data_IF_169009445237
#
_entry.id   IF_169009445237
#
_cell.length_a   1.000
_cell.length_b   1.000
_cell.length_c   1.000
_cell.angle_alpha   90.00
_cell.angle_beta   90.00
_cell.angle_gamma   90.00
#
_symmetry.space_group_name_H-M   'P 1'
#
loop_
_entity.id
_entity.type
_entity.pdbx_description
1 polymer ?
#
# COMPACT_ATOMS: atom_id res chain seq x y z
N UNK A 1 -22.86 37.28 -18.99
CA UNK A 1 -23.06 36.14 -18.53
C UNK A 1 -22.06 35.14 -19.11
N UNK A 2 -20.80 34.81 -18.70
CA UNK A 2 -19.61 34.58 -19.65
C UNK A 2 -20.08 33.06 -18.79
N UNK A 3 -20.70 32.31 -19.98
CA UNK A 3 -20.58 30.79 -19.68
C UNK A 3 -19.65 30.01 -19.89
N UNK A 4 -19.04 29.48 -18.67
CA UNK A 4 -17.86 29.07 -18.59
C UNK A 4 -18.04 27.52 -19.21
N UNK A 5 -17.57 26.98 -19.94
CA UNK A 5 -17.42 25.31 -20.49
C UNK A 5 -17.51 24.38 -19.50
N UNK A 6 -18.51 23.78 -18.74
CA UNK A 6 -19.19 22.85 -18.04
C UNK A 6 -17.55 22.21 -17.86
N UNK A 7 -17.17 21.55 -16.50
CA UNK A 7 -16.13 20.60 -16.71
C UNK A 7 -16.07 19.33 -17.38
N UNK A 8 -15.42 18.94 -18.08
CA UNK A 8 -15.47 17.39 -18.90
C UNK A 8 -15.48 16.22 -17.74
N UNK A 9 -16.55 15.19 -17.98
CA UNK A 9 -16.56 14.68 -17.05
C UNK A 9 -15.43 13.44 -16.81
N UNK A 10 -14.82 13.83 -17.77
CA UNK A 10 -13.46 12.95 -18.00
C UNK A 10 -12.29 13.67 -16.98
N UNK A 11 -12.62 14.55 -16.66
CA UNK A 11 -11.52 15.38 -15.74
C UNK A 11 -11.80 15.55 -14.49
N UNK A 12 -12.70 15.35 -14.35
CA UNK A 12 -13.95 15.45 -12.44
C UNK A 12 -13.45 14.45 -11.79
N UNK A 13 -12.13 14.03 -11.42
CA UNK A 13 -11.59 13.49 -10.26
C UNK A 13 -12.95 13.66 -9.08
N UNK A 14 -13.75 12.32 -9.06
CA UNK A 14 -14.88 11.90 -8.02
C UNK A 14 -14.32 12.79 -6.80
N UNK A 15 -13.08 12.39 -6.22
CA UNK A 15 -12.70 13.02 -5.04
C UNK A 15 -11.13 13.50 -5.12
N UNK A 16 -10.93 14.56 -4.45
CA UNK A 16 -10.02 15.70 -4.26
C UNK A 16 -9.11 14.97 -3.20
N UNK A 17 -7.86 14.27 -3.90
CA UNK A 17 -6.27 13.81 -3.12
C UNK A 17 -5.92 14.26 -3.44
N UNK A 18 -4.60 14.41 -2.29
CA UNK A 18 -3.19 14.88 -3.00
C UNK A 18 -2.15 13.93 -3.18
N UNK A 19 -1.33 13.91 -3.82
CA UNK A 19 -0.41 12.43 -3.95
C UNK A 19 0.40 12.26 -2.17
N UNK A 20 0.23 13.30 -1.33
CA UNK A 20 1.02 13.36 0.14
C UNK A 20 0.11 12.07 0.89
N UNK A 21 -1.38 12.13 0.57
CA UNK A 21 -2.16 11.11 1.22
C UNK A 21 -2.16 10.19 0.57
N UNK A 22 -1.42 9.76 -0.67
CA UNK A 22 -1.27 8.33 -1.63
C UNK A 22 -0.31 7.82 -0.92
N UNK A 23 0.51 8.49 -0.55
CA UNK A 23 2.41 8.19 -0.03
C UNK A 23 1.55 8.04 1.63
N UNK A 24 1.18 8.64 2.27
CA UNK A 24 1.18 8.35 3.89
C UNK A 24 0.55 6.89 3.91
N UNK A 25 -0.84 6.83 3.06
CA UNK A 25 -1.75 5.73 3.19
C UNK A 25 -0.78 4.44 2.72
N UNK A 26 0.00 4.30 1.43
CA UNK A 26 0.78 2.86 0.95
C UNK A 26 1.70 3.22 2.24
N UNK A 27 2.44 4.14 2.77
CA UNK A 27 3.41 3.95 3.86
C UNK A 27 2.57 3.27 4.99
N UNK A 28 1.31 3.92 5.34
CA UNK A 28 0.41 2.85 6.62
C UNK A 28 0.59 1.65 6.50
N UNK A 29 0.08 1.37 4.93
CA UNK A 29 -0.66 0.04 4.96
C UNK A 29 0.89 -1.26 4.57
N UNK A 30 2.31 -0.66 4.40
CA UNK A 30 3.61 -0.89 4.30
C UNK A 30 3.54 -1.59 6.24
N UNK A 31 3.55 -0.08 6.77
CA UNK A 31 3.89 -0.65 8.27
C UNK A 31 3.39 -1.57 9.34
N UNK A 32 1.79 -1.56 8.53
CA UNK A 32 0.66 -2.69 8.92
C UNK A 32 1.61 -4.08 8.82
N UNK A 33 1.56 -3.81 7.47
CA UNK A 33 2.44 -5.58 7.31
C UNK A 33 3.30 -5.85 7.87
N UNK A 34 4.47 -4.82 7.93
CA UNK A 34 5.41 -4.78 8.84
C UNK A 34 5.16 -5.48 10.48
N UNK A 35 4.77 -4.32 10.85
CA UNK A 35 4.39 -4.42 12.29
C UNK A 35 3.47 -5.23 13.00
N UNK A 36 2.15 -5.48 12.11
CA UNK A 36 1.12 -6.34 12.57
C UNK A 36 0.97 -7.95 12.33
N UNK A 37 0.94 -7.68 10.90
CA UNK A 37 0.92 -8.90 9.78
C UNK A 37 2.11 -9.74 9.79
N UNK A 38 3.03 -9.42 10.00
CA UNK A 38 4.54 -10.19 10.19
C UNK A 38 4.71 -10.98 11.18
N UNK A 39 3.87 -10.24 12.77
CA UNK A 39 4.75 -11.12 13.58
C UNK A 39 3.59 -12.02 14.15
N UNK A 40 2.61 -11.32 13.77
CA UNK A 40 0.71 -12.57 13.82
C UNK A 40 1.08 -13.71 13.15
N UNK A 41 1.50 -13.96 11.74
CA UNK A 41 1.95 -14.96 11.50
C UNK A 41 3.24 -15.37 11.91
N UNK A 42 3.99 -14.80 12.27
CA UNK A 42 5.44 -15.65 12.46
C UNK A 42 5.03 -16.56 13.89
N UNK A 43 3.93 -15.78 14.86
CA UNK A 43 3.41 -16.32 15.73
C UNK A 43 2.53 -17.26 15.94
N UNK A 44 1.21 -17.32 14.78
CA UNK A 44 0.52 -18.55 14.15
C UNK A 44 1.43 -19.64 13.99
N UNK A 45 2.52 -19.38 12.55
CA UNK A 45 3.50 -20.23 12.25
C UNK A 45 4.11 -20.97 13.41
N UNK A 46 4.99 -20.66 14.86
CA UNK A 46 5.43 -21.08 16.06
C UNK A 46 4.27 -21.50 16.58
N UNK A 47 2.77 -21.34 16.91
CA UNK A 47 1.97 -22.02 17.67
C UNK A 47 1.58 -23.13 17.30
N UNK A 48 1.31 -23.33 15.30
CA UNK A 48 0.76 -24.49 15.01
C UNK A 48 1.95 -25.36 14.30
N UNK A 49 2.88 -25.21 13.85
CA UNK A 49 4.22 -25.99 13.47
C UNK A 49 5.01 -26.01 14.20
N UNK A 50 5.26 -25.56 15.44
CA UNK A 50 6.84 -25.39 16.32
C UNK A 50 7.82 -24.92 15.82
N UNK A 51 7.77 -24.00 14.62
CA UNK A 51 8.40 -23.47 13.89
C UNK A 51 8.41 -21.97 13.78
N UNK A 52 9.65 -21.37 14.62
CA UNK A 52 10.00 -19.87 14.32
C UNK A 52 11.02 -19.79 13.51
N UNK A 53 11.24 -20.15 12.19
CA UNK A 53 12.04 -19.79 11.69
C UNK A 53 11.56 -18.59 10.70
N UNK A 54 10.11 -18.19 10.63
CA UNK A 54 10.08 -16.52 10.06
C UNK A 54 10.72 -15.79 11.37
N UNK A 55 11.37 -16.06 12.33
CA UNK A 55 12.34 -14.57 13.02
C UNK A 55 13.43 -14.85 12.94
N UNK A 56 14.09 -15.88 12.27
CA UNK A 56 15.48 -15.89 11.60
C UNK A 56 15.63 -15.01 11.08
N UNK A 57 17.21 -14.49 10.55
CA UNK A 57 17.37 -13.14 9.61
C UNK A 57 16.91 -13.33 8.43
N UNK A 58 16.39 -14.54 7.74
CA UNK A 58 16.10 -14.37 6.22
C UNK A 58 14.51 -14.05 6.45
N UNK A 59 14.01 -14.15 7.04
CA UNK A 59 12.52 -14.09 7.21
C UNK A 59 12.50 -12.18 7.32
N UNK A 60 12.89 -11.64 8.13
CA UNK A 60 12.53 -10.01 8.26
C UNK A 60 13.25 -9.80 7.04
N UNK A 61 14.25 -10.17 6.19
CA UNK A 61 14.60 -10.00 5.23
C UNK A 61 13.62 -9.89 3.97
N UNK A 62 13.37 -10.93 3.60
CA UNK A 62 12.37 -11.35 2.80
C UNK A 62 10.85 -10.59 2.99
N UNK A 63 10.76 -10.57 4.23
CA UNK A 63 9.37 -9.30 4.51
C UNK A 63 9.63 -7.72 4.29
N UNK A 64 10.76 -7.51 4.80
CA UNK A 64 10.97 -5.74 3.98
C UNK A 64 11.46 -6.06 2.25
N UNK A 65 11.53 -6.76 1.90
CA UNK A 65 11.79 -7.15 0.36
C UNK A 65 10.08 -7.07 -0.30
N UNK A 66 9.20 -8.06 0.13
CA UNK A 66 8.07 -8.11 0.12
C UNK A 66 7.70 -6.74 0.32
N UNK A 67 7.32 -6.30 1.33
CA UNK A 67 7.19 -4.82 1.99
C UNK A 67 7.45 -3.76 0.70
N UNK A 68 8.40 -3.73 0.23
CA UNK A 68 8.75 -2.66 -0.86
C UNK A 68 8.30 -3.07 -2.25
N UNK A 69 8.07 -4.19 -2.45
CA UNK A 69 7.55 -4.74 -3.83
C UNK A 69 5.91 -4.36 -3.12
N UNK A 70 5.32 -4.14 -2.32
CA UNK A 70 3.74 -4.42 -2.28
C UNK A 70 4.02 -2.60 -2.29
N UNK A 71 4.45 -1.66 -1.56
CA UNK A 71 4.25 -0.50 -1.52
C UNK A 71 4.43 0.10 -2.96
N UNK A 72 5.02 -0.38 -3.79
CA UNK A 72 5.29 0.19 -4.90
C UNK A 72 4.44 -0.40 -5.85
N UNK A 73 3.72 -1.49 -6.01
CA UNK A 73 2.61 -2.09 -6.56
C UNK A 73 1.55 -1.14 -6.31
N UNK A 74 1.05 -0.99 -4.42
CA UNK A 74 -0.51 -0.36 -3.62
C UNK A 74 0.21 1.08 -4.48
N UNK A 75 1.09 1.91 -4.47
CA UNK A 75 1.52 3.25 -5.20
C UNK A 75 0.72 3.03 -6.87
N UNK A 76 1.50 2.25 -7.16
CA UNK A 76 1.06 2.44 -8.88
C UNK A 76 -0.50 1.92 -9.09
N UNK A 77 -0.86 1.25 -8.32
CA UNK A 77 -2.24 0.34 -8.68
C UNK A 77 -3.43 1.66 -8.36
N UNK A 78 -2.80 2.14 -6.88
CA UNK A 78 -3.79 3.38 -6.63
C UNK A 78 -3.58 4.73 -7.72
N UNK A 79 -2.36 5.07 -8.39
CA UNK A 79 -1.88 5.92 -8.99
C UNK A 79 -3.28 5.58 -10.45
N UNK A 80 -3.12 4.22 -11.09
CA UNK A 80 -3.64 3.86 -12.10
C UNK A 80 -5.35 3.23 -11.86
N UNK A 81 -5.87 3.76 -10.85
CA UNK A 81 -7.25 3.72 -10.79
C UNK A 81 -7.81 5.22 -10.47
N UNK A 82 -7.15 6.05 -9.74
CA UNK A 82 -7.08 7.47 -8.99
C UNK A 82 -7.24 8.04 -10.53
N UNK A 83 -6.68 7.58 -11.71
CA UNK A 83 -6.67 8.22 -13.04
C UNK A 83 -5.50 9.70 -12.59
N UNK A 84 -4.41 9.19 -11.93
CA UNK A 84 -3.46 10.29 -11.62
C UNK A 84 -2.65 10.64 -12.81
N UNK A 85 -3.01 11.07 -13.44
CA UNK A 85 -2.75 11.13 -14.97
C UNK A 85 -2.51 10.28 -15.98
N UNK A 86 -2.77 10.03 -17.17
CA UNK A 86 -2.29 9.79 -18.59
C UNK A 86 -1.07 11.22 -18.70
#
# INVERSE_FOLDING_TARGET
MTNLPLPDEKTVRPFAYSDAQVSRIAAGLSGYVLFILYPAYGLLRGWWLGDFSSFSVEGPVVAVAILCAFGFFARWTILKYLWIDS
#
